data_IF_143855078495
#
_entry.id   IF_143855078495
#
_cell.length_a   1.000
_cell.length_b   1.000
_cell.length_c   1.000
_cell.angle_alpha   90.00
_cell.angle_beta   90.00
_cell.angle_gamma   90.00
#
_symmetry.space_group_name_H-M   'P 1'
#
loop_
_entity.id
_entity.type
_entity.pdbx_description
1 polymer ?
#
# COMPACT_ATOMS: atom_id res chain seq x y z
N UNK A 1 -3.10 -12.58 -8.64
CA UNK A 1 -2.19 -11.68 -7.65
C UNK A 1 -2.63 -12.02 -5.53
N UNK A 2 -3.76 -11.87 -5.61
CA UNK A 2 -4.66 -12.50 -3.94
C UNK A 2 -3.52 -12.79 -2.90
N UNK A 3 -3.01 -14.23 -3.33
CA UNK A 3 -2.17 -15.26 -2.49
C UNK A 3 -0.56 -14.38 -2.22
N UNK A 4 -0.36 -13.27 -2.82
CA UNK A 4 0.87 -12.41 -2.50
C UNK A 4 0.83 -11.55 -1.24
N UNK A 5 -0.80 -10.83 -1.61
CA UNK A 5 -0.86 -9.44 -0.39
C UNK A 5 -1.32 -10.10 0.78
N UNK A 6 -1.55 -9.52 2.08
CA UNK A 6 -1.55 -9.48 2.90
C UNK A 6 -2.82 -10.14 3.03
N UNK A 7 -2.88 -11.59 3.62
CA UNK A 7 -3.67 -12.66 4.01
C UNK A 7 -4.59 -12.14 5.57
N UNK A 8 -5.64 -12.61 5.54
CA UNK A 8 -6.05 -12.44 7.33
C UNK A 8 -5.54 -13.23 8.71
N UNK A 9 -4.51 -13.72 8.36
CA UNK A 9 -3.32 -14.61 9.48
C UNK A 9 -2.07 -13.73 9.73
N UNK A 10 -1.69 -12.71 8.85
CA UNK A 10 -0.89 -10.96 8.65
C UNK A 10 -1.46 -9.93 9.37
N UNK A 11 -2.44 -10.16 9.79
CA UNK A 11 -3.45 -8.76 10.60
C UNK A 11 -4.40 -8.85 11.06
N UNK A 12 -3.93 -9.59 12.19
CA UNK A 12 -4.59 -10.12 13.58
C UNK A 12 -5.67 -8.33 13.77
N UNK A 13 -7.16 -9.27 14.48
CA UNK A 13 -7.69 -8.48 14.26
C UNK A 13 -8.18 -7.60 13.61
N UNK A 14 -8.01 -7.57 12.59
CA UNK A 14 -8.36 -6.88 11.34
C UNK A 14 -9.44 -7.79 10.63
N UNK A 15 -10.15 -7.31 9.92
CA UNK A 15 -11.53 -7.85 8.81
C UNK A 15 -10.68 -7.14 7.19
N UNK A 16 -11.12 -8.14 6.54
CA UNK A 16 -11.07 -7.85 5.15
C UNK A 16 -12.01 -6.99 4.80
N UNK A 17 -12.06 -5.78 3.82
CA UNK A 17 -12.79 -5.08 3.51
C UNK A 17 -13.27 -5.08 1.72
N UNK A 18 -14.76 -5.09 1.45
CA UNK A 18 -14.78 -4.88 0.18
C UNK A 18 -14.37 -4.40 -0.65
N UNK A 19 -13.81 -2.99 -0.77
CA UNK A 19 -12.77 -1.99 -1.53
C UNK A 19 -11.24 -3.33 -1.75
N UNK A 20 -11.74 -4.08 -1.47
CA UNK A 20 -10.25 -5.36 -1.64
C UNK A 20 -10.93 -6.07 -2.98
N UNK A 21 -9.67 -5.75 -3.91
CA UNK A 21 -10.05 -6.92 -5.64
C UNK A 21 -9.05 -6.94 -6.43
N UNK A 22 -8.68 -7.40 -7.54
CA UNK A 22 -7.54 -6.85 -8.76
C UNK A 22 -7.90 -5.57 -9.20
N UNK A 23 -7.32 -4.57 -9.61
CA UNK A 23 -7.31 -3.31 -9.48
C UNK A 23 -8.03 -2.84 -10.48
N UNK A 24 -8.46 -3.73 -11.56
CA UNK A 24 -9.48 -3.26 -12.77
C UNK A 24 -10.94 -3.32 -12.32
N UNK A 25 -11.14 -4.42 -10.98
CA UNK A 25 -12.13 -4.42 -10.17
C UNK A 25 -12.91 -3.39 -9.22
N UNK A 26 -11.22 -2.94 -8.40
CA UNK A 26 -11.46 -2.03 -7.76
C UNK A 26 -11.86 -0.53 -8.31
N UNK A 27 -11.24 -0.04 -9.21
CA UNK A 27 -11.22 0.88 -10.52
C UNK A 27 -12.79 1.26 -10.91
N UNK A 28 -13.20 0.02 -11.39
CA UNK A 28 -14.53 -0.59 -11.73
C UNK A 28 -15.59 -0.02 -11.10
N UNK A 29 -15.40 -0.45 -9.36
CA UNK A 29 -16.72 -0.38 -8.46
C UNK A 29 -16.09 1.21 -7.83
N UNK A 30 -14.50 1.88 -7.73
CA UNK A 30 -14.13 3.17 -7.25
C UNK A 30 -15.46 4.17 -8.57
N UNK A 31 -15.55 4.35 -9.83
CA UNK A 31 -15.97 4.78 -10.74
C UNK A 31 -17.32 5.24 -10.17
N UNK A 32 -18.35 4.26 -10.05
CA UNK A 32 -19.41 4.84 -9.15
C UNK A 32 -19.69 5.30 -8.06
N UNK A 33 -18.99 5.26 -6.88
CA UNK A 33 -18.79 5.75 -5.66
C UNK A 33 -17.87 7.23 -5.50
N UNK A 34 -16.91 7.28 -6.50
CA UNK A 34 -15.90 8.37 -6.52
C UNK A 34 -15.31 8.81 -7.49
N UNK A 35 -16.19 9.11 -8.95
CA UNK A 35 -15.51 9.64 -10.16
C UNK A 35 -14.32 10.35 -10.12
N UNK A 36 -14.02 11.02 -9.55
CA UNK A 36 -12.80 11.83 -9.46
C UNK A 36 -11.81 10.87 -9.01
N UNK A 37 -11.68 10.48 -7.84
CA UNK A 37 -10.31 9.44 -7.27
C UNK A 37 -10.58 8.36 -8.54
N UNK A 38 -11.56 7.89 -9.24
CA UNK A 38 -11.65 6.79 -10.76
C UNK A 38 -10.75 7.53 -11.46
N UNK A 39 -10.97 9.06 -12.02
CA UNK A 39 -10.20 9.27 -13.04
C UNK A 39 -8.68 9.31 -12.82
N UNK A 40 -7.49 9.58 -11.40
CA UNK A 40 -6.69 9.82 -10.92
C UNK A 40 -6.10 8.56 -11.08
N UNK A 41 -6.50 7.35 -10.11
CA UNK A 41 -6.36 5.96 -10.18
C UNK A 41 -6.50 5.57 -11.19
N UNK A 42 -7.21 5.40 -12.41
CA UNK A 42 -6.79 5.03 -13.62
C UNK A 42 -5.80 5.43 -14.83
N UNK A 43 -5.95 6.84 -14.96
CA UNK A 43 -4.90 7.56 -14.99
C UNK A 43 -3.37 6.73 -14.40
N UNK A 44 -3.40 6.88 -14.09
CA UNK A 44 -1.97 5.95 -13.05
C UNK A 44 -1.85 4.63 -13.65
N UNK A 45 -3.11 3.80 -13.42
CA UNK A 45 -3.08 2.14 -13.53
C UNK A 45 -2.66 2.34 -15.04
N UNK A 46 -3.09 3.06 -16.26
CA UNK A 46 -3.06 2.85 -17.47
C UNK A 46 -1.30 3.12 -17.85
N UNK A 47 -0.76 4.59 -16.87
CA UNK A 47 0.78 4.69 -16.82
C UNK A 47 1.37 3.22 -16.63
N UNK A 48 1.06 2.90 -15.46
CA UNK A 48 1.78 1.51 -14.93
C UNK A 48 1.60 0.59 -16.04
N UNK A 49 0.58 0.08 -16.58
CA UNK A 49 0.30 -0.72 -17.56
C UNK A 49 1.53 -0.64 -18.79
N UNK A 50 1.50 0.49 -19.06
CA UNK A 50 2.41 1.04 -20.49
C UNK A 50 3.60 0.78 -19.75
N UNK A 51 3.94 1.01 -18.67
CA UNK A 51 5.61 0.90 -18.11
C UNK A 51 5.90 -0.67 -18.07
N UNK A 52 4.42 -1.68 -18.45
CA UNK A 52 5.31 -2.94 -17.92
C UNK A 52 4.80 -3.53 -17.02
N UNK A 53 3.56 -3.06 -15.81
CA UNK A 53 2.75 -3.60 -15.01
C UNK A 53 1.59 -4.48 -16.35
N UNK A 54 1.15 -5.48 -15.53
CA UNK A 54 0.42 -6.41 -16.19
C UNK A 54 -1.11 -7.44 -15.27
N UNK A 55 -0.44 -7.57 -14.05
CA UNK A 55 -1.11 -7.31 -12.78
C UNK A 55 -1.29 -6.91 -11.55
N UNK A 56 -2.42 -6.32 -10.64
CA UNK A 56 -2.22 -5.84 -9.76
C UNK A 56 -3.24 -6.15 -8.44
N UNK A 57 -3.02 -6.13 -7.49
CA UNK A 57 -3.97 -6.69 -6.41
C UNK A 57 -3.96 -5.74 -4.65
N UNK A 58 -5.35 -5.00 -4.91
CA UNK A 58 -5.17 -3.93 -3.73
C UNK A 58 -5.94 -5.05 -2.75
N UNK A 59 -5.19 -4.57 -1.14
CA UNK A 59 -5.75 -5.51 -0.47
C UNK A 59 -6.38 -4.57 1.10
N UNK A 60 -7.09 -4.11 1.52
CA UNK A 60 -7.73 -3.48 2.34
C UNK A 60 -8.09 -4.56 3.63
N UNK A 61 -8.10 -4.08 5.07
CA UNK A 61 -8.21 -4.67 6.21
C UNK A 61 -8.21 -3.87 7.43
N UNK A 62 -9.70 -3.64 7.88
CA UNK A 62 -10.37 -2.52 8.75
C UNK A 62 -10.70 -3.08 9.98
N UNK A 63 -10.61 -2.17 10.94
CA UNK A 63 -10.96 -3.32 12.59
C UNK A 63 -12.12 -3.25 12.65
N UNK A 64 -13.19 -2.09 11.76
CA UNK A 64 -14.88 -1.79 12.02
C UNK A 64 -14.81 -1.88 10.24
N UNK A 65 -16.06 -1.95 10.38
CA UNK A 65 -16.78 -0.92 8.93
C UNK A 65 -17.03 0.17 8.64
N UNK A 66 -16.57 1.06 9.81
CA UNK A 66 -16.14 2.22 9.12
C UNK A 66 -14.93 2.29 9.13
N UNK A 67 -13.80 1.82 9.31
CA UNK A 67 -12.21 1.82 9.11
C UNK A 67 -12.09 1.37 7.78
N UNK A 68 -13.35 0.73 7.36
CA UNK A 68 -13.14 0.34 5.68
C UNK A 68 -13.60 1.11 4.97
N UNK A 69 -14.69 2.32 5.57
CA UNK A 69 -14.97 3.49 4.90
C UNK A 69 -14.54 4.32 5.06
N UNK A 70 -13.25 4.40 5.41
CA UNK A 70 -12.07 5.44 5.79
C UNK A 70 -11.38 5.57 4.87
N UNK A 71 -10.99 4.82 4.01
CA UNK A 71 -10.45 4.79 2.74
C UNK A 71 -11.56 5.64 1.30
N UNK A 72 -12.68 5.41 1.09
CA UNK A 72 -13.57 6.10 0.14
C UNK A 72 -13.73 7.53 0.26
N UNK A 73 -13.43 8.33 1.59
CA UNK A 73 -13.64 9.78 1.98
C UNK A 73 -12.24 9.88 1.37
N UNK A 74 -12.61 11.17 0.79
CA UNK A 74 -11.63 12.65 0.07
C UNK A 74 -11.97 13.74 1.52
N UNK A 75 -11.22 12.72 2.64
CA UNK A 75 -11.06 13.04 3.96
C UNK A 75 -9.71 13.93 3.89
N UNK A 76 -8.93 14.94 4.21
CA UNK A 76 -7.47 14.91 4.92
C UNK A 76 -7.26 14.36 6.50
N UNK A 77 -7.73 14.15 6.84
CA UNK A 77 -8.03 13.25 8.22
C UNK A 77 -7.61 11.39 8.33
N UNK A 78 -6.81 11.07 8.60
CA UNK A 78 -5.70 9.86 8.43
C UNK A 78 -7.10 8.70 9.24
N UNK A 79 -7.11 7.61 8.66
CA UNK A 79 -8.17 6.77 9.40
C UNK A 79 -7.86 6.60 10.74
N UNK A 80 -8.54 7.25 11.45
CA UNK A 80 -8.20 6.92 13.36
C UNK A 80 -8.35 5.56 14.20
N UNK A 81 -8.64 4.37 13.05
CA UNK A 81 -9.53 3.05 13.79
C UNK A 81 -8.20 2.41 12.69
N UNK A 82 -7.60 1.29 13.29
CA UNK A 82 -6.70 0.29 12.78
C UNK A 82 -7.00 0.01 11.32
N UNK A 83 -6.05 0.46 10.36
CA UNK A 83 -6.18 -0.10 9.12
C UNK A 83 -5.21 -0.67 8.56
N UNK A 84 -5.12 -1.64 7.43
CA UNK A 84 -3.99 -1.73 6.53
C UNK A 84 -4.64 -1.65 5.29
N UNK A 85 -4.02 -1.17 4.29
CA UNK A 85 -4.09 -1.14 3.02
C UNK A 85 -3.12 -1.45 2.18
N UNK A 86 -2.62 -2.30 1.09
CA UNK A 86 -1.54 -2.95 0.31
C UNK A 86 -1.65 -2.83 -0.78
N UNK A 87 -0.95 -1.92 -1.79
CA UNK A 87 -0.67 -2.20 -3.03
C UNK A 87 0.23 -3.41 -3.89
N UNK A 88 0.10 -4.39 -4.52
CA UNK A 88 1.02 -5.26 -4.75
C UNK A 88 0.76 -5.41 -6.32
N UNK A 89 2.16 -5.08 -7.12
CA UNK A 89 1.77 -4.79 -8.77
C UNK A 89 3.01 -5.55 -9.06
N UNK A 90 2.65 -6.60 -10.00
CA UNK A 90 3.46 -7.55 -11.15
C UNK A 90 3.99 -7.18 -12.41
N UNK A 91 4.97 -6.80 -12.72
CA UNK A 91 5.66 -6.53 -13.57
C UNK A 91 6.12 -7.45 -14.80
N UNK A 92 6.35 -7.21 -15.92
CA UNK A 92 6.91 -7.84 -17.30
C UNK A 92 8.47 -8.77 -16.83
N UNK A 93 9.23 -8.20 -16.22
CA UNK A 93 10.09 -8.12 -15.01
C UNK A 93 11.00 -7.05 -14.16
N UNK A 94 11.55 -7.69 -13.86
CA UNK A 94 12.81 -7.29 -12.55
C UNK A 94 12.91 -6.01 -12.64
N UNK A 95 14.08 -5.82 -13.94
CA UNK A 95 14.33 -5.16 -14.16
C UNK A 95 13.49 -3.77 -14.63
N UNK A 96 12.41 -3.74 -15.03
CA UNK A 96 11.10 -3.15 -15.08
C UNK A 96 10.21 -2.64 -13.76
N UNK A 97 10.23 -3.41 -12.90
CA UNK A 97 9.70 -3.11 -11.42
C UNK A 97 10.82 -2.50 -10.85
N UNK A 98 11.89 -2.38 -11.12
CA UNK A 98 12.96 -1.88 -10.33
C UNK A 98 13.14 -0.09 -11.14
N UNK A 99 12.85 0.21 -11.84
CA UNK A 99 12.88 1.25 -12.44
C UNK A 99 11.48 1.85 -12.50
N UNK A 100 10.04 1.21 -11.99
CA UNK A 100 9.25 1.60 -11.54
C UNK A 100 9.31 1.88 -10.24
N UNK A 101 9.66 1.25 -9.35
CA UNK A 101 10.14 1.53 -7.53
C UNK A 101 11.15 2.86 -7.66
N UNK A 102 11.39 3.49 -8.42
CA UNK A 102 12.07 4.89 -8.30
C UNK A 102 11.14 5.91 -8.65
N UNK A 103 10.41 5.76 -9.41
CA UNK A 103 9.19 6.72 -9.76
C UNK A 103 7.99 7.22 -9.08
N UNK A 104 7.70 8.51 -9.04
CA UNK A 104 6.90 9.27 -7.93
C UNK A 104 5.42 8.80 -8.47
N UNK A 105 4.83 6.98 -7.95
CA UNK A 105 3.52 6.88 -8.09
C UNK A 105 2.80 7.64 -7.12
N UNK A 106 1.32 7.41 -7.22
CA UNK A 106 0.43 7.88 -6.74
C UNK A 106 -0.65 7.14 -6.77
N UNK A 107 -0.49 5.81 -7.14
CA UNK A 107 -1.62 4.70 -7.36
C UNK A 107 -2.18 4.54 -6.17
N UNK A 108 -3.98 4.67 -5.54
CA UNK A 108 -4.51 4.63 -5.01
C UNK A 108 -4.20 5.49 -3.94
N UNK A 109 -3.16 6.42 -3.93
CA UNK A 109 -2.75 7.33 -2.69
C UNK A 109 -1.11 7.23 -2.24
N UNK A 110 -0.75 5.42 -2.64
CA UNK A 110 0.56 5.35 -2.00
C UNK A 110 1.65 6.16 -3.16
N UNK A 111 3.08 6.74 -2.23
CA UNK A 111 4.06 6.88 -3.05
C UNK A 111 4.88 7.94 -2.23
N UNK A 112 6.21 8.29 -2.47
CA UNK A 112 6.94 8.93 -1.52
C UNK A 112 6.97 9.98 -1.11
N UNK A 113 5.85 10.41 -1.12
CA UNK A 113 5.11 11.84 -0.27
C UNK A 113 4.65 10.80 0.97
N UNK A 114 4.38 9.69 1.40
CA UNK A 114 4.06 9.02 2.28
C UNK A 114 5.25 9.20 3.19
N UNK A 115 6.35 8.91 2.92
CA UNK A 115 7.75 8.78 3.40
C UNK A 115 8.30 9.93 4.12
N UNK A 116 8.53 11.28 2.80
CA UNK A 116 8.49 12.70 3.16
C UNK A 116 7.41 12.80 4.63
N UNK A 117 6.40 12.36 4.67
CA UNK A 117 5.47 13.32 5.50
C UNK A 117 5.82 12.33 7.29
N UNK A 118 6.44 11.46 7.32
CA UNK A 118 6.74 10.77 7.95
C UNK A 118 8.10 11.13 8.68
N UNK A 119 9.07 11.67 8.01
CA UNK A 119 10.30 12.39 7.79
C UNK A 119 10.20 13.90 9.23
N UNK A 120 8.83 14.54 7.78
CA UNK A 120 8.76 15.87 8.79
C UNK A 120 7.66 16.11 10.21
N UNK A 121 7.03 14.90 10.00
CA UNK A 121 6.88 14.23 11.74
C UNK A 121 7.40 14.19 12.80
N UNK A 122 8.81 14.59 12.56
CA UNK A 122 9.95 13.13 13.15
C UNK A 122 9.76 12.23 13.20
N UNK A 123 9.05 11.42 12.60
CA UNK A 123 8.89 10.21 12.25
C UNK A 123 10.30 9.49 11.92
N UNK A 124 10.84 7.77 12.42
CA UNK A 124 11.77 7.31 11.90
C UNK A 124 11.45 6.74 10.60
N UNK A 125 12.55 6.60 9.82
CA UNK A 125 12.80 6.09 8.30
C UNK A 125 13.64 5.50 8.33
N UNK A 126 14.05 4.12 7.42
CA UNK A 126 15.00 2.68 7.53
C UNK A 126 15.10 2.78 5.90
N UNK A 127 15.53 2.57 5.35
CA UNK A 127 15.91 1.97 3.72
C UNK A 127 16.99 1.18 3.85
N UNK A 128 16.67 0.51 2.20
CA UNK A 128 17.90 -0.61 1.76
C UNK A 128 17.44 -1.80 2.60
N UNK A 129 18.76 -2.62 2.57
CA UNK A 129 18.93 -3.99 3.30
C UNK A 129 18.09 -4.26 4.80
N UNK A 130 18.46 -2.69 5.38
CA UNK A 130 18.16 -2.97 7.07
C UNK A 130 16.72 -2.82 6.99
N UNK A 131 15.64 -2.47 6.48
CA UNK A 131 14.27 -2.97 6.28
C UNK A 131 13.90 -4.29 6.39
N UNK A 132 14.39 -5.39 5.91
CA UNK A 132 14.42 -6.92 6.02
C UNK A 132 13.95 -6.73 4.84
N UNK A 133 12.99 -5.86 3.94
CA UNK A 133 11.94 -5.97 2.67
C UNK A 133 12.91 -6.37 0.91
N UNK A 134 14.52 -6.34 1.45
CA UNK A 134 15.60 -6.09 0.53
C UNK A 134 16.22 -4.84 -0.11
N UNK A 135 17.28 -4.82 -0.81
CA UNK A 135 17.86 -3.47 -1.11
C UNK A 135 17.51 -2.53 -1.84
N UNK A 136 15.84 -2.26 -2.05
CA UNK A 136 15.13 -1.25 -2.81
C UNK A 136 13.48 -1.55 -1.86
N UNK A 137 14.01 -1.03 -1.00
CA UNK A 137 12.77 -0.82 0.32
C UNK A 137 12.86 0.64 1.02
N UNK A 138 11.77 0.86 1.48
CA UNK A 138 11.99 1.78 2.35
C UNK A 138 10.44 1.67 3.14
N UNK A 139 11.14 2.17 4.85
CA UNK A 139 10.12 1.93 5.77
C UNK A 139 10.09 2.81 6.77
N UNK A 140 9.06 3.49 6.64
CA UNK A 140 8.28 4.65 7.15
C UNK A 140 7.56 4.20 8.36
N UNK A 141 7.58 5.02 10.05
CA UNK A 141 7.07 5.07 10.99
C UNK A 141 6.58 6.23 11.80
N UNK A 142 5.91 6.25 12.02
CA UNK A 142 5.75 7.26 13.91
C UNK A 142 4.31 7.50 13.74
N UNK A 143 4.30 8.59 14.86
CA UNK A 143 3.20 9.40 15.47
C UNK A 143 3.00 10.61 14.98
N UNK A 144 1.55 11.08 14.72
CA UNK A 144 1.04 12.40 14.18
C UNK A 144 -0.17 12.88 15.05
N UNK A 145 -0.16 13.80 16.06
CA UNK A 145 -1.68 14.05 16.64
C UNK A 145 -2.41 12.88 17.40
N UNK A 146 -1.43 11.75 17.95
CA UNK A 146 -2.00 10.85 18.57
C UNK A 146 -2.39 9.71 18.05
N UNK A 147 -2.53 9.48 16.50
CA UNK A 147 -2.77 8.58 15.60
C UNK A 147 -0.95 7.81 14.88
N UNK A 148 -0.99 6.55 15.09
CA UNK A 148 0.61 5.99 14.66
C UNK A 148 0.18 5.42 12.95
N UNK A 149 1.33 5.97 12.05
CA UNK A 149 1.13 5.55 11.12
C UNK A 149 2.46 4.46 10.74
N UNK A 150 2.39 3.84 9.52
CA UNK A 150 3.47 2.80 8.70
C UNK A 150 3.13 2.55 7.50
N UNK A 151 4.83 2.99 6.80
CA UNK A 151 4.49 2.79 5.59
C UNK A 151 5.65 1.83 5.18
N UNK A 152 5.66 1.01 4.18
CA UNK A 152 6.43 0.16 3.60
C UNK A 152 6.22 0.07 1.82
N UNK A 153 7.34 0.85 1.49
CA UNK A 153 7.52 0.71 -0.26
C UNK A 153 8.48 -0.34 -0.80
N UNK A 154 8.41 -1.45 -1.60
CA UNK A 154 9.61 -2.11 -1.66
C UNK A 154 9.57 -2.80 -2.87
N UNK A 155 10.48 -2.85 -3.95
CA UNK A 155 10.70 -3.93 -4.64
C UNK A 155 11.49 -4.87 -4.57
N UNK A 156 10.68 -6.81 -5.14
CA UNK A 156 11.59 -7.80 -4.95
C UNK A 156 11.03 -8.58 -5.78
N UNK A 157 11.90 -8.83 -6.87
CA UNK A 157 11.93 -9.62 -8.32
C UNK A 157 10.46 -9.04 -9.35
N UNK A 158 9.94 -9.64 -9.45
CA UNK A 158 9.32 -9.07 -10.55
C UNK A 158 7.96 -8.14 -9.70
N UNK A 159 8.28 -7.56 -8.58
CA UNK A 159 7.03 -6.73 -7.85
C UNK A 159 7.53 -6.04 -7.30
N UNK A 160 6.28 -4.71 -7.53
CA UNK A 160 6.45 -3.23 -6.74
C UNK A 160 5.26 -3.63 -5.54
N UNK A 161 5.57 -2.96 -4.04
CA UNK A 161 4.42 -3.86 -3.01
C UNK A 161 4.46 -2.32 -2.24
N UNK A 162 3.64 -2.03 -1.37
CA UNK A 162 3.46 -0.99 -0.90
C UNK A 162 2.21 -1.06 -0.24
N UNK A 163 2.84 -1.14 1.38
CA UNK A 163 1.84 -0.85 2.69
C UNK A 163 2.03 -0.15 3.33
N UNK A 164 0.39 0.76 3.03
CA UNK A 164 0.49 2.04 4.70
C UNK A 164 -0.84 0.84 6.04
N UNK A 165 -0.46 1.67 7.26
CA UNK A 165 -1.01 1.11 7.87
C UNK A 165 -1.34 2.67 9.12
N UNK A 166 -2.61 2.57 9.26
CA UNK A 166 -2.99 3.94 10.29
C UNK A 166 -3.26 2.94 11.28
N UNK A 167 -3.16 3.71 12.97
CA UNK A 167 -3.92 2.71 13.80
C UNK A 167 -3.09 1.32 14.03
N UNK A 168 -2.45 1.01 13.86
CA UNK A 168 -1.87 -0.44 14.03
C UNK A 168 -0.41 -0.32 14.58
N UNK A 169 -0.13 -1.39 15.20
CA UNK A 169 1.20 -1.26 16.11
C UNK A 169 1.99 -1.53 14.68
N UNK A 170 3.73 -0.60 14.72
CA UNK A 170 4.39 -0.86 13.88
C UNK A 170 5.16 -1.99 13.67
N UNK A 171 4.78 -3.01 14.37
CA UNK A 171 5.50 -4.37 14.97
C UNK A 171 4.75 -5.57 14.04
N UNK A 172 3.36 -5.24 14.18
CA UNK A 172 2.54 -6.12 13.48
C UNK A 172 2.31 -5.31 11.82
N UNK A 173 2.44 -4.61 11.09
CA UNK A 173 2.64 -3.65 10.28
C UNK A 173 3.85 -4.18 9.74
N UNK A 174 4.78 -4.18 10.04
CA UNK A 174 5.92 -4.93 9.63
C UNK A 174 5.72 -6.40 9.46
N UNK A 175 5.68 -6.80 10.33
CA UNK A 175 5.22 -8.37 10.48
C UNK A 175 4.37 -8.69 9.05
N UNK A 176 2.96 -8.01 8.81
CA UNK A 176 2.43 -8.46 7.05
C UNK A 176 3.19 -7.88 5.51
N UNK A 177 4.14 -6.49 5.95
CA UNK A 177 4.94 -6.56 5.17
C UNK A 177 5.98 -7.43 4.57
N UNK A 178 6.57 -8.40 5.92
CA UNK A 178 7.46 -9.18 5.82
C UNK A 178 6.34 -10.58 5.57
N UNK A 179 5.50 -10.84 5.79
CA UNK A 179 4.84 -12.22 5.19
C UNK A 179 4.73 -11.69 3.57
N UNK A 180 4.19 -10.42 3.19
CA UNK A 180 3.35 -10.69 1.93
C UNK A 180 5.06 -10.87 1.17
N UNK A 181 6.13 -10.17 1.46
CA UNK A 181 7.56 -9.95 1.24
C UNK A 181 8.12 -11.79 0.71
N UNK A 182 7.67 -12.79 2.48
CA UNK A 182 8.02 -14.01 1.79
C UNK A 182 7.14 -14.72 0.82
N UNK A 183 6.16 -14.01 0.35
CA UNK A 183 5.39 -14.67 -0.64
C UNK A 183 6.11 -14.57 -2.12
N UNK A 184 6.79 -13.29 -2.12
CA UNK A 184 7.58 -13.30 -3.55
C UNK A 184 8.38 -13.78 -3.65
N UNK A 185 8.29 -15.10 -4.52
CA UNK A 185 9.18 -16.33 -5.13
C UNK A 185 9.65 -16.04 -6.46
#
# INVERSE_FOLDING_TARGET
>A
MQSIAPQPGDVSGLQRCTESGDVDEVLRDEKSKNPMAYDLNATEWEQWKTRGAFDAYFAVYGRTASDCAALSVSGTGAPTGGLIAALIVKFKSEAIAARNYGADSTLFGFGPRDIAFIKLAGGSVTTGSDTGLGPRSVIGSGSVAGSTYYFAFWQNKTFDSYLGAYDVASADARGAANSVNQRIR
#
